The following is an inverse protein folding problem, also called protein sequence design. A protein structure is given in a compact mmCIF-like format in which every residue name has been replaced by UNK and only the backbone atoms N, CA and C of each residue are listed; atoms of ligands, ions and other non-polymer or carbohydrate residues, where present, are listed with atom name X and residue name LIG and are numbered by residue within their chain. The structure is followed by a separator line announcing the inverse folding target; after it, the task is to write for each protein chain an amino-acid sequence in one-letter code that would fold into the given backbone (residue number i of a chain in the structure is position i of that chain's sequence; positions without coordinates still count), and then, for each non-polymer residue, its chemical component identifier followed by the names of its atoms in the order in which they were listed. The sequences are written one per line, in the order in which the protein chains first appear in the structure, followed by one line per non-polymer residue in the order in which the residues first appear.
data_IF_773011057621
#
_entry.id   IF_773011057621
#
_cell.length_a   1.000
_cell.length_b   1.000
_cell.length_c   1.000
_cell.angle_alpha   90.00
_cell.angle_beta   90.00
_cell.angle_gamma   90.00
#
_symmetry.space_group_name_H-M   'P 1'
#
loop_
_entity.id
_entity.type
_entity.pdbx_description
1 polymer ?
#
# COMPACT_ATOMS: atom_id res chain seq x y z
N UNK A 1 -24.25 4.13 -9.36
CA UNK A 1 -23.83 3.99 -11.22
C UNK A 1 -22.72 5.08 -11.56
N UNK A 2 -22.69 5.88 -10.97
CA UNK A 2 -21.64 7.07 -11.77
C UNK A 2 -20.48 6.72 -10.49
N UNK A 3 -20.44 6.51 -9.47
CA UNK A 3 -19.27 6.57 -8.25
C UNK A 3 -18.12 5.02 -8.68
N UNK A 4 -18.60 3.98 -9.70
CA UNK A 4 -17.86 2.82 -9.59
C UNK A 4 -17.15 3.10 -10.93
N UNK A 5 -17.63 3.94 -11.60
CA UNK A 5 -16.80 4.29 -12.80
C UNK A 5 -15.71 5.36 -12.77
N UNK A 6 -16.05 6.20 -11.66
CA UNK A 6 -14.88 7.63 -11.06
C UNK A 6 -13.84 6.06 -10.38
N UNK A 7 -13.76 5.76 -9.78
CA UNK A 7 -13.03 4.59 -9.37
C UNK A 7 -12.42 4.00 -10.51
N UNK A 8 -13.10 3.26 -11.26
CA UNK A 8 -12.23 2.60 -11.95
C UNK A 8 -11.46 3.29 -12.87
N UNK A 9 -11.75 4.44 -13.32
CA UNK A 9 -10.68 5.36 -14.07
C UNK A 9 -9.71 5.97 -12.98
N UNK A 10 -9.55 6.63 -12.09
CA UNK A 10 -8.69 6.82 -11.21
C UNK A 10 -7.84 5.42 -10.95
N UNK A 11 -8.46 4.15 -10.68
CA UNK A 11 -7.60 3.37 -10.40
C UNK A 11 -6.53 2.63 -11.45
N UNK A 12 -7.33 2.43 -12.38
CA UNK A 12 -6.37 2.78 -13.77
C UNK A 12 -5.47 3.43 -13.92
N UNK A 13 -5.87 4.89 -14.00
CA UNK A 13 -4.41 5.96 -13.98
C UNK A 13 -3.55 5.98 -12.37
N UNK A 14 -4.00 5.43 -11.49
CA UNK A 14 -3.48 4.82 -10.05
C UNK A 14 -2.39 3.38 -10.50
N UNK A 15 -2.15 3.12 -11.63
CA UNK A 15 -1.47 1.84 -11.97
C UNK A 15 -2.26 0.53 -11.68
N UNK A 16 -3.07 0.26 -11.32
CA UNK A 16 -3.81 -0.99 -10.96
C UNK A 16 -4.28 -2.12 -11.92
N UNK A 17 -3.64 -3.15 -12.27
CA UNK A 17 -4.08 -4.11 -13.05
C UNK A 17 -5.15 -4.54 -13.07
N UNK A 18 -5.85 -5.17 -14.00
CA UNK A 18 -7.46 -5.80 -13.66
C UNK A 18 -7.33 -6.33 -12.44
N UNK A 19 -5.71 -7.46 -12.54
CA UNK A 19 -5.77 -8.58 -11.26
C UNK A 19 -6.23 -7.87 -9.71
N UNK A 20 -5.77 -6.83 -9.39
CA UNK A 20 -5.90 -5.68 -8.49
C UNK A 20 -7.13 -5.85 -8.26
N UNK A 21 -7.79 -5.30 -9.27
CA UNK A 21 -9.11 -4.81 -8.95
C UNK A 21 -10.17 -6.21 -8.87
N UNK A 22 -9.75 -7.11 -9.45
CA UNK A 22 -10.47 -8.05 -9.28
C UNK A 22 -10.85 -8.93 -7.83
N UNK A 23 -9.34 -8.53 -7.43
CA UNK A 23 -9.44 -9.53 -5.86
C UNK A 23 -9.89 -8.50 -4.85
N UNK A 24 -9.80 -7.21 -5.19
CA UNK A 24 -11.01 -6.10 -4.03
C UNK A 24 -12.08 -6.59 -4.39
N UNK A 25 -13.19 -6.57 -5.44
CA UNK A 25 -13.64 -6.99 -5.70
C UNK A 25 -14.38 -8.59 -4.94
N UNK A 26 -13.78 -9.19 -4.34
CA UNK A 26 -14.09 -10.22 -3.90
C UNK A 26 -13.92 -10.39 -2.61
N UNK A 27 -13.92 -8.94 -1.89
CA UNK A 27 -13.86 -8.66 -0.45
C UNK A 27 -15.05 -8.00 0.06
N UNK A 28 -15.41 -7.91 1.13
CA UNK A 28 -16.86 -7.30 1.60
C UNK A 28 -16.89 -6.13 1.57
N UNK A 29 -17.68 -5.31 1.15
CA UNK A 29 -18.17 -4.26 1.18
C UNK A 29 -17.54 -3.07 2.13
N UNK A 30 -17.26 -3.53 3.32
CA UNK A 30 -16.78 -2.79 4.49
C UNK A 30 -15.27 -3.39 4.06
N UNK A 31 -14.57 -3.87 4.15
CA UNK A 31 -13.23 -4.47 3.49
C UNK A 31 -12.84 -3.44 2.01
N UNK A 32 -13.60 -3.66 1.36
CA UNK A 32 -13.78 -2.64 -0.29
C UNK A 32 -13.12 -1.51 0.15
N UNK A 33 -13.71 -1.01 1.08
CA UNK A 33 -13.60 0.60 1.27
C UNK A 33 -12.41 0.97 2.22
N UNK A 34 -11.99 -0.21 3.05
CA UNK A 34 -10.50 0.43 3.35
C UNK A 34 -9.33 0.04 2.79
N UNK A 35 -9.63 -1.22 2.13
CA UNK A 35 -8.78 -1.34 1.20
C UNK A 35 -8.33 -0.66 0.29
N UNK A 36 -9.22 0.00 -0.45
CA UNK A 36 -9.19 1.26 -1.46
C UNK A 36 -8.67 2.08 -0.85
N UNK A 37 -8.85 2.98 0.28
CA UNK A 37 -8.29 4.13 1.18
C UNK A 37 -6.98 4.00 0.96
N UNK A 38 -6.75 2.77 1.56
CA UNK A 38 -5.26 2.50 2.25
C UNK A 38 -4.56 2.71 0.46
N UNK A 39 -4.55 1.71 -0.54
CA UNK A 39 -4.24 2.48 -1.47
C UNK A 39 -4.00 3.36 -2.78
N UNK A 40 -5.32 4.18 -2.10
CA UNK A 40 -4.94 5.67 -2.71
C UNK A 40 -3.66 6.05 -1.87
N UNK A 41 -4.03 6.03 -0.79
CA UNK A 41 -3.04 6.77 0.21
C UNK A 41 -1.09 6.22 -0.51
N UNK A 42 -0.93 4.71 -0.74
CA UNK A 42 0.37 4.34 -0.52
C UNK A 42 0.20 4.88 -1.71
N UNK A 43 -0.21 4.76 -3.13
CA UNK A 43 0.00 5.65 -4.20
C UNK A 43 0.20 7.00 -4.60
N UNK A 44 -0.13 8.13 -3.38
CA UNK A 44 -0.44 9.61 -3.29
C UNK A 44 1.47 9.88 -3.19
N UNK A 45 1.58 8.61 -2.00
CA UNK A 45 3.40 8.75 -1.77
C UNK A 45 4.26 8.39 -2.52
N UNK A 46 4.00 7.30 -3.55
CA UNK A 46 4.96 6.85 -4.34
C UNK A 46 4.68 7.49 -5.69
N UNK A 47 3.30 8.53 -5.95
CA UNK A 47 3.72 9.49 -6.96
C UNK A 47 4.55 11.01 -6.57
N UNK A 48 4.38 11.10 -5.20
CA UNK A 48 4.77 12.13 -4.78
C UNK A 48 6.93 11.75 -4.67
N UNK A 49 7.03 10.71 -4.31
CA UNK A 49 8.54 9.88 -4.46
C UNK A 49 8.59 10.34 -5.46
N UNK A 50 8.15 9.64 -6.91
CA UNK A 50 8.45 10.08 -8.28
C UNK A 50 8.75 11.30 -8.57
N UNK A 51 7.75 12.24 -8.32
CA UNK A 51 7.95 13.50 -8.82
C UNK A 51 9.17 14.61 -8.22
N UNK A 52 9.30 13.85 -6.98
CA UNK A 52 10.83 14.45 -6.04
C UNK A 52 11.68 14.11 -7.01
N UNK A 53 12.20 12.82 -7.08
CA UNK A 53 12.99 12.51 -8.14
C UNK A 53 13.50 12.59 -9.50
N UNK A 54 12.32 13.16 -10.13
CA UNK A 54 12.26 13.71 -11.71
C UNK A 54 12.96 15.50 -11.13
N UNK A 55 12.60 15.99 -10.12
CA UNK A 55 12.94 17.25 -9.44
C UNK A 55 14.40 17.58 -9.10
N UNK A 56 14.90 16.64 -8.54
CA UNK A 56 15.81 16.73 -8.03
C UNK A 56 16.72 16.32 -8.89
N UNK A 57 16.17 15.62 -10.37
CA UNK A 57 17.30 15.74 -11.08
C UNK A 57 17.26 16.27 -12.03
N UNK A 58 16.21 17.26 -12.05
CA UNK A 58 16.39 18.51 -13.21
C UNK A 58 17.24 19.74 -11.85
N UNK A 59 17.46 19.64 -10.88
CA UNK A 59 17.78 20.63 -9.58
C UNK A 59 19.43 20.22 -9.87
N UNK A 60 19.55 19.29 -9.99
CA UNK A 60 21.13 18.62 -10.69
C UNK A 60 21.70 18.89 -11.80
N UNK A 61 20.80 18.20 -12.97
CA UNK A 61 21.31 19.00 -14.02
C UNK A 61 21.00 20.30 -14.71
N UNK A 62 20.45 21.23 -13.82
CA UNK A 62 20.48 22.92 -14.24
C UNK A 62 22.01 23.92 -14.35
N UNK A 63 22.49 24.37 -15.01
CA UNK A 63 23.52 25.20 -15.48
C UNK A 63 23.68 25.89 -14.37
N UNK A 64 25.20 26.11 -14.05
CA UNK A 64 25.56 26.69 -12.50
C UNK A 64 25.44 28.61 -12.59
N UNK A 65 24.63 28.94 -13.24
CA UNK A 65 24.51 30.41 -12.99
C UNK A 65 23.59 30.45 -11.82
N UNK A 66 22.45 29.53 -11.11
CA UNK A 66 22.24 30.14 -9.72
C UNK A 66 23.24 29.77 -8.89
N UNK A 67 23.14 30.80 -7.75
CA UNK A 67 24.21 30.72 -6.36
C UNK A 67 24.22 29.24 -6.25
N UNK A 68 24.94 28.34 -6.05
CA UNK A 68 25.17 27.23 -5.76
C UNK A 68 24.66 26.45 -4.54
N UNK A 69 24.80 27.71 -3.55
CA UNK A 69 24.68 27.31 -1.96
C UNK A 69 22.83 27.22 -2.19
N UNK A 70 21.98 28.05 -2.50
CA UNK A 70 20.97 27.73 -2.38
C UNK A 70 20.50 26.41 -3.10
N UNK A 71 20.82 26.39 -4.40
CA UNK A 71 20.51 25.07 -4.91
C UNK A 71 20.95 23.74 -4.14
N UNK A 72 22.23 24.08 -3.72
CA UNK A 72 22.65 22.67 -2.63
C UNK A 72 21.83 22.51 -1.41
N UNK A 73 20.85 23.49 -0.53
CA UNK A 73 20.30 23.46 0.07
C UNK A 73 18.74 22.91 -0.64
N UNK A 74 18.16 23.41 -1.24
CA UNK A 74 17.01 23.32 -2.01
C UNK A 74 17.14 21.85 -1.75
N UNK A 75 18.29 21.02 -2.88
CA UNK A 75 18.41 19.60 -3.07
C UNK A 75 18.69 18.77 -1.64
N UNK A 76 19.47 19.23 -0.76
CA UNK A 76 19.23 18.19 0.62
C UNK A 76 18.19 18.62 1.55
N UNK A 77 17.37 19.27 1.45
CA UNK A 77 15.95 19.12 1.72
C UNK A 77 14.98 18.49 0.96
N UNK A 78 14.95 18.39 -0.19
CA UNK A 78 13.94 17.68 -1.13
C UNK A 78 14.45 16.29 -1.03
N UNK A 79 15.87 16.00 -0.66
CA UNK A 79 16.13 14.82 -0.38
C UNK A 79 15.96 13.68 0.83
N UNK A 80 16.12 14.81 1.87
CA UNK A 80 15.39 15.03 3.30
C UNK A 80 13.75 14.26 3.20
N UNK A 81 12.95 14.51 2.23
CA UNK A 81 11.89 14.43 2.41
C UNK A 81 11.39 13.41 1.14
N UNK A 82 11.93 12.81 0.06
CA UNK A 82 12.01 11.77 -0.59
C UNK A 82 12.38 10.43 0.80
N UNK A 83 13.31 10.65 1.30
CA UNK A 83 13.46 9.77 2.16
C UNK A 83 12.60 9.51 3.17
N UNK A 84 12.10 10.47 4.21
CA UNK A 84 11.10 10.71 4.73
C UNK A 84 9.52 9.72 4.29
N UNK A 85 9.37 10.12 2.72
CA UNK A 85 8.63 9.32 2.28
C UNK A 85 8.92 7.91 1.50
N UNK A 86 10.24 7.66 1.55
CA UNK A 86 10.30 6.07 1.00
C UNK A 86 9.91 5.44 2.84
N UNK A 87 10.82 6.10 3.76
CA UNK A 87 10.26 5.20 5.16
C UNK A 87 8.80 5.00 5.53
N UNK A 88 8.08 5.95 5.25
CA UNK A 88 6.82 6.09 5.33
C UNK A 88 5.80 4.69 4.15
N UNK A 89 6.52 4.77 3.42
CA UNK A 89 6.09 3.58 2.20
C UNK A 89 6.19 2.14 2.65
N UNK A 90 7.70 1.97 3.23
CA UNK A 90 8.37 0.62 3.77
C UNK A 90 7.87 -0.10 5.23
N UNK A 91 7.44 1.24 6.07
CA UNK A 91 6.59 0.81 7.47
C UNK A 91 4.95 0.38 6.66
N UNK A 92 4.48 1.51 5.92
CA UNK A 92 3.11 1.05 5.55
C UNK A 92 3.18 -0.62 4.87
N UNK A 93 3.97 -1.09 3.77
CA UNK A 93 4.42 -2.10 3.42
C UNK A 93 4.29 -3.07 4.24
N UNK A 94 5.44 -2.68 5.60
CA UNK A 94 5.73 -3.95 6.50
C UNK A 94 4.47 -4.65 7.39
N UNK A 95 3.63 -3.10 7.68
CA UNK A 95 2.75 -3.12 8.58
C UNK A 95 1.43 -3.86 8.08
N UNK A 96 1.01 -3.43 6.75
CA UNK A 96 0.19 -4.34 5.61
C UNK A 96 0.79 -6.09 6.03
N UNK A 97 2.40 -6.24 5.68
CA UNK A 97 2.72 -7.47 5.91
C UNK A 97 2.25 -8.35 6.77
N UNK A 98 2.44 -7.77 7.84
CA UNK A 98 2.42 -8.01 9.36
C UNK A 98 0.94 -8.12 9.88
N UNK A 99 0.22 -7.50 9.08
CA UNK A 99 -1.21 -7.76 9.47
C UNK A 99 -1.91 -8.85 8.45
N UNK A 100 -1.48 -9.38 7.26
CA UNK A 100 -1.90 -10.12 6.85
C UNK A 100 -1.14 -11.84 7.29
N UNK A 101 -0.05 -11.78 7.89
CA UNK A 101 0.28 -12.75 8.61
C UNK A 101 -0.26 -12.91 10.11
N UNK A 102 -0.97 -12.14 10.80
CA UNK A 102 -1.82 -12.04 11.89
C UNK A 102 -2.98 -13.00 11.89
N UNK A 103 -3.70 -12.69 10.87
CA UNK A 103 -4.93 -12.78 10.28
C UNK A 103 -5.08 -14.13 9.76
N UNK A 104 -3.78 -14.82 9.15
CA UNK A 104 -3.51 -16.43 8.70
C UNK A 104 -3.29 -17.01 10.15
N UNK A 105 -2.49 -16.33 11.07
CA UNK A 105 -2.14 -17.34 12.44
C UNK A 105 -3.43 -17.75 12.64
N UNK A 106 -4.54 -16.26 13.07
CA UNK A 106 -5.81 -16.47 13.66
C UNK A 106 -6.79 -17.52 12.62
N UNK A 107 -6.74 -17.54 11.18
CA UNK A 107 -7.22 -18.84 11.09
C UNK A 107 -7.11 -20.06 10.95
N UNK A 108 -5.63 -20.10 10.98
CA UNK A 108 -4.86 -21.32 11.28
C UNK A 108 -5.58 -22.23 12.45
N UNK A 109 -5.61 -21.17 13.96
CA UNK A 109 -5.99 -21.40 14.91
C UNK A 109 -7.13 -21.97 14.57
N UNK A 110 -8.70 -21.37 14.04
CA UNK A 110 -9.64 -21.83 14.36
C UNK A 110 -10.04 -22.23 13.01
N UNK A 111 -8.95 -23.27 12.29
CA UNK A 111 -9.10 -24.44 11.84
C UNK A 111 -8.24 -25.64 12.32
N UNK A 112 -7.50 -25.11 12.71
CA UNK A 112 -7.56 -26.32 13.86
C UNK A 112 -8.75 -26.57 15.17
N UNK A 113 -9.13 -25.65 15.70
CA UNK A 113 -10.29 -26.11 16.37
C UNK A 113 -11.29 -26.42 16.25
N UNK A 114 -11.81 -26.28 14.75
CA UNK A 114 -12.78 -26.88 14.34
C UNK A 114 -12.36 -28.90 13.67
N UNK A 115 -11.48 -29.14 13.81
CA UNK A 115 -10.67 -30.31 13.94
C UNK A 115 -10.67 -31.11 15.06
N UNK A 116 -10.99 -30.76 15.93
CA UNK A 116 -11.02 -31.74 17.12
C UNK A 116 -12.40 -32.20 17.27
N UNK A 117 -12.72 -33.46 16.76
CA UNK A 117 -14.03 -34.36 16.62
C UNK A 117 -13.69 -34.98 18.09
N UNK A 118 -14.52 -34.69 18.82
CA UNK A 118 -14.89 -35.65 20.33
C UNK A 118 -14.87 -36.71 19.63
N UNK A 119 -14.31 -37.93 20.26
CA UNK A 119 -14.20 -39.25 19.78
C UNK A 119 -15.73 -39.76 19.92
N UNK A 120 -16.24 -40.47 19.57
CA UNK A 120 -17.14 -41.49 19.47
C UNK A 120 -17.27 -42.24 20.77
N UNK A 121 -18.00 -41.49 21.75
CA UNK A 121 -18.42 -42.40 22.69
C UNK A 121 -19.69 -42.98 22.51
N UNK A 122 -20.06 -44.23 21.53
CA UNK A 122 -20.88 -45.03 21.57
C UNK A 122 -20.83 -46.02 22.70
N UNK A 123 -21.65 -45.97 23.77
CA UNK A 123 -21.70 -47.66 24.26
C UNK A 123 -23.12 -48.22 23.67
N UNK A 124 -21.94 -49.32 23.13
CA UNK A 124 -22.70 -50.67 23.07
C UNK A 124 -23.75 -50.86 24.37
N UNK A 125 -25.08 -51.35 24.19
CA UNK A 125 -26.09 -52.05 25.06
C UNK A 125 -26.70 -51.23 25.78
#
# INVERSE_FOLDING_TARGET
MATDQLNKREFNKLGFGPKVLAKIKNLSIRDQSSVYSNLIDDIAIERTIRKGLIIRRLLLSGNQAETSNERDKKIALLERDIKSLMFERNVRQELANNTILEVLKIRAIEGNQNNFKTPDSSPFL
#
